data_IF_047785216566
#
_entry.id   IF_047785216566
#
_cell.length_a   1.000
_cell.length_b   1.000
_cell.length_c   1.000
_cell.angle_alpha   90.00
_cell.angle_beta   90.00
_cell.angle_gamma   90.00
#
_symmetry.space_group_name_H-M   'P 1'
#
loop_
_entity.id
_entity.type
_entity.pdbx_description
1 polymer ?
#
# COMPACT_ATOMS: atom_id res chain seq x y z
N UNK A 1 -20.59 17.51 5.70
CA UNK A 1 -19.66 17.94 4.36
C UNK A 1 -19.11 16.97 4.52
N UNK A 2 -18.91 15.93 2.98
CA UNK A 2 -18.16 15.16 2.67
C UNK A 2 -16.76 15.60 1.88
N UNK A 3 -15.70 14.64 2.69
CA UNK A 3 -14.16 15.73 1.98
C UNK A 3 -14.18 15.08 0.84
N UNK A 4 -14.05 15.94 -0.41
CA UNK A 4 -13.56 15.21 -1.70
C UNK A 4 -12.96 14.09 -1.49
N UNK A 5 -13.28 13.09 -2.45
CA UNK A 5 -12.11 11.96 -2.66
C UNK A 5 -10.61 12.49 -2.76
N UNK A 6 -10.14 13.19 -3.80
CA UNK A 6 -9.04 13.89 -3.83
C UNK A 6 -8.18 14.23 -2.57
N UNK A 7 -9.24 15.16 -2.07
CA UNK A 7 -8.48 15.72 -0.81
C UNK A 7 -7.94 14.80 0.35
N UNK A 8 -9.19 13.51 0.44
CA UNK A 8 -9.16 12.94 1.64
C UNK A 8 -7.67 11.57 0.95
N UNK A 9 -7.31 11.63 -0.34
CA UNK A 9 -6.46 10.92 -0.48
C UNK A 9 -5.07 11.30 -0.56
N UNK A 10 -4.94 12.76 -0.22
CA UNK A 10 -3.68 13.93 0.30
C UNK A 10 -3.67 13.21 1.77
N UNK A 11 -4.55 13.35 2.36
CA UNK A 11 -4.88 13.07 3.69
C UNK A 11 -3.57 12.00 4.14
N UNK A 12 -4.71 10.94 3.61
CA UNK A 12 -4.86 9.21 4.20
C UNK A 12 -2.93 9.52 3.37
N UNK A 13 -2.18 9.64 2.85
CA UNK A 13 -1.24 9.77 2.19
C UNK A 13 0.01 10.02 3.33
N UNK A 14 -0.88 11.71 3.89
CA UNK A 14 0.21 12.29 4.73
C UNK A 14 -0.48 11.54 6.41
N UNK A 15 -1.22 11.41 6.73
CA UNK A 15 -1.04 10.17 8.06
C UNK A 15 -0.82 9.38 7.85
N UNK A 16 -0.90 8.24 6.74
CA UNK A 16 0.41 7.32 6.73
C UNK A 16 1.74 7.41 7.07
N UNK A 17 2.40 8.76 6.12
CA UNK A 17 3.53 8.79 6.28
C UNK A 17 4.31 9.32 7.74
N UNK A 18 3.03 10.32 8.32
CA UNK A 18 3.47 11.03 9.29
C UNK A 18 3.26 9.69 10.72
N UNK A 19 2.48 8.64 10.70
CA UNK A 19 2.33 7.50 11.52
C UNK A 19 3.31 6.30 11.40
N UNK A 20 4.30 6.31 10.03
CA UNK A 20 5.21 5.76 9.95
C UNK A 20 6.54 6.31 10.72
N UNK A 21 6.77 7.94 10.40
CA UNK A 21 7.48 8.47 10.64
C UNK A 21 7.39 8.47 12.45
N UNK A 22 6.62 8.92 13.18
CA UNK A 22 6.48 8.68 14.56
C UNK A 22 6.70 7.68 15.36
N UNK A 23 7.00 6.12 14.91
CA UNK A 23 6.66 5.14 15.53
C UNK A 23 7.94 4.51 14.93
N UNK A 24 9.14 4.98 14.69
CA UNK A 24 10.16 4.64 13.90
C UNK A 24 11.10 5.07 14.94
N UNK A 25 11.68 4.03 15.63
CA UNK A 25 12.74 4.54 16.89
C UNK A 25 13.84 4.71 16.46
N UNK A 26 14.37 5.93 16.77
CA UNK A 26 16.00 6.58 16.73
C UNK A 26 16.14 7.13 15.49
N UNK A 27 17.17 7.59 15.35
CA UNK A 27 17.31 8.34 14.52
C UNK A 27 17.45 8.13 12.71
N UNK A 28 16.93 8.59 11.77
CA UNK A 28 16.68 7.55 10.15
C UNK A 28 16.67 9.03 9.23
N UNK A 29 16.82 8.63 8.40
CA UNK A 29 17.09 9.70 7.28
C UNK A 29 16.26 9.51 5.96
N UNK A 30 15.98 8.14 5.75
CA UNK A 30 15.10 7.49 4.86
C UNK A 30 14.22 6.15 5.30
N UNK A 31 12.52 6.55 4.94
CA UNK A 31 11.86 5.13 5.69
C UNK A 31 11.42 4.95 4.05
N UNK A 32 11.07 3.85 3.60
CA UNK A 32 10.74 3.17 2.53
C UNK A 32 9.52 2.04 3.18
N UNK A 33 8.18 2.35 3.01
CA UNK A 33 7.38 1.52 3.38
C UNK A 33 6.35 0.80 2.17
N UNK A 34 6.54 -0.36 2.02
CA UNK A 34 6.47 -1.70 1.00
C UNK A 34 4.81 -2.27 1.35
N UNK A 35 3.70 -1.82 1.06
CA UNK A 35 2.68 -2.36 0.95
C UNK A 35 2.00 -3.07 0.09
N UNK A 36 1.43 -3.99 0.08
CA UNK A 36 1.04 -5.16 -0.82
C UNK A 36 -0.62 -5.43 0.11
N UNK A 37 -1.56 -5.32 -0.68
CA UNK A 37 -3.11 -5.45 -0.32
C UNK A 37 -4.16 -5.91 -0.91
N UNK A 38 -4.93 -7.16 -0.22
CA UNK A 38 -5.84 -7.45 -1.10
C UNK A 38 -6.70 -7.39 -0.02
N UNK A 39 -8.27 -7.41 -0.29
CA UNK A 39 -9.33 -6.67 0.62
C UNK A 39 -9.08 -7.76 2.38
N UNK A 40 -8.34 -8.66 2.14
CA UNK A 40 -8.48 -9.68 3.20
C UNK A 40 -7.24 -10.24 3.68
N UNK A 41 -6.42 -9.47 3.00
CA UNK A 41 -4.86 -9.98 3.11
C UNK A 41 -4.34 -8.71 2.61
N UNK A 42 -2.98 -8.62 3.31
CA UNK A 42 -2.18 -7.27 3.23
C UNK A 42 -0.70 -7.56 3.92
N UNK A 43 0.50 -7.07 3.40
CA UNK A 43 1.53 -7.22 3.94
C UNK A 43 2.33 -5.83 3.87
N UNK A 44 2.81 -5.85 4.81
CA UNK A 44 3.60 -4.53 5.26
C UNK A 44 5.32 -4.77 5.34
N UNK A 45 6.12 -3.96 5.14
CA UNK A 45 7.55 -3.53 5.74
C UNK A 45 7.87 -2.09 5.85
N UNK A 46 8.87 -1.70 6.56
CA UNK A 46 9.32 -0.66 6.51
C UNK A 46 10.91 -0.58 6.40
N UNK A 47 11.34 -0.07 5.27
CA UNK A 47 13.10 -0.11 5.66
C UNK A 47 13.47 1.43 6.05
N UNK A 48 14.30 0.90 6.96
CA UNK A 48 14.36 2.17 7.62
C UNK A 48 16.26 2.73 7.48
N UNK A 49 16.37 3.77 6.78
CA UNK A 49 17.31 4.41 6.36
C UNK A 49 18.22 5.04 7.45
N UNK A 50 19.48 5.00 7.93
CA UNK A 50 20.05 5.47 9.01
C UNK A 50 20.72 6.87 8.35
N UNK A 51 21.02 7.77 9.32
CA UNK A 51 22.13 9.03 9.05
C UNK A 51 23.52 7.72 8.86
N UNK A 52 24.16 6.95 9.25
CA UNK A 52 25.39 6.12 9.84
C UNK A 52 25.33 5.43 8.32
N UNK A 53 24.19 5.66 7.22
CA UNK A 53 24.19 4.04 6.28
C UNK A 53 23.92 3.51 6.69
N UNK A 54 23.31 2.58 7.69
CA UNK A 54 23.04 1.35 8.12
C UNK A 54 21.41 1.24 7.88
N UNK A 55 20.98 -0.08 7.61
CA UNK A 55 19.24 -0.64 6.94
C UNK A 55 18.73 -1.22 8.17
N UNK A 56 17.74 -1.05 8.44
CA UNK A 56 16.86 -1.88 9.34
C UNK A 56 15.56 -2.17 8.85
N UNK A 57 15.31 -2.73 9.38
CA UNK A 57 13.84 -3.00 9.02
C UNK A 57 12.93 -3.42 10.25
N UNK A 58 11.36 -2.23 10.34
CA UNK A 58 10.51 -2.66 11.15
C UNK A 58 9.00 -3.22 10.34
N UNK A 59 8.14 -3.45 11.51
CA UNK A 59 6.76 -3.68 11.42
C UNK A 59 5.62 -2.25 10.98
N UNK A 60 5.70 -1.82 9.95
CA UNK A 60 4.19 -0.83 10.14
C UNK A 60 3.27 -1.18 11.28
N UNK A 61 2.61 0.37 11.80
CA UNK A 61 2.21 0.11 12.81
C UNK A 61 0.43 -0.74 12.75
N UNK A 62 -0.43 -1.27 13.32
CA UNK A 62 -1.22 -1.65 12.86
C UNK A 62 -2.35 -0.96 12.49
N UNK A 63 -2.45 0.52 12.85
CA UNK A 63 -3.28 1.22 12.28
C UNK A 63 -3.02 1.99 10.56
N UNK A 64 -1.78 1.66 10.18
CA UNK A 64 -1.43 1.65 8.81
C UNK A 64 -2.68 0.90 8.22
N UNK A 65 -2.76 -0.60 9.04
CA UNK A 65 -3.71 -1.14 8.14
C UNK A 65 -5.42 -0.35 7.51
N UNK A 66 -6.14 0.19 8.42
CA UNK A 66 -7.22 0.91 7.97
C UNK A 66 -7.01 2.01 7.64
N UNK A 67 -6.11 3.21 7.40
CA UNK A 67 -5.31 3.98 6.58
C UNK A 67 -5.12 3.52 5.24
N UNK A 68 -4.60 2.29 5.05
CA UNK A 68 -4.11 1.62 3.27
C UNK A 68 -5.52 1.29 3.02
N UNK A 69 -6.80 0.79 4.15
CA UNK A 69 -7.71 -0.02 3.25
C UNK A 69 -8.72 1.35 3.27
N UNK A 70 -9.06 2.34 3.49
CA UNK A 70 -9.19 3.26 3.47
C UNK A 70 -8.94 4.02 1.94
N UNK A 71 -7.52 4.29 1.94
CA UNK A 71 -6.92 4.93 0.69
C UNK A 71 -7.30 4.01 -0.62
N UNK A 72 -6.97 2.61 -0.46
CA UNK A 72 -7.77 2.12 -1.92
C UNK A 72 -9.06 2.35 -2.16
N UNK A 73 -9.91 2.31 -1.24
CA UNK A 73 -11.31 3.06 -1.41
C UNK A 73 -11.89 4.02 -2.15
N UNK A 74 -10.98 5.37 -1.15
CA UNK A 74 -10.74 6.63 -2.09
C UNK A 74 -9.88 6.32 -3.14
N UNK A 75 -9.22 6.07 -3.56
CA UNK A 75 -8.37 5.95 -4.63
C UNK A 75 -9.07 4.58 -5.68
N UNK A 76 -10.45 3.77 -5.40
CA UNK A 76 -10.61 3.11 -6.88
C UNK A 76 -11.04 3.37 -7.64
N UNK A 77 -10.84 3.07 -8.82
CA UNK A 77 -11.54 3.51 -9.81
C UNK A 77 -12.38 2.34 -10.63
N UNK A 78 -14.15 2.99 -11.28
CA UNK A 78 -14.88 2.25 -11.36
C UNK A 78 -14.29 1.29 -12.90
N UNK A 79 -14.30 -0.09 -12.62
CA UNK A 79 -13.73 -0.77 -14.25
C UNK A 79 -12.20 -0.76 -14.13
N UNK A 80 -11.33 0.19 -13.22
CA UNK A 80 -10.07 -0.47 -13.27
C UNK A 80 -9.65 -0.94 -12.21
N UNK A 81 -10.75 -1.22 -10.68
CA UNK A 81 -9.92 -1.87 -9.63
C UNK A 81 -9.33 -0.59 -8.88
N UNK A 82 -8.88 -1.38 -7.76
CA UNK A 82 -8.31 -0.21 -6.50
C UNK A 82 -6.64 -1.19 -6.99
N UNK A 83 -5.22 -0.27 -6.55
CA UNK A 83 -4.18 -0.66 -6.58
C UNK A 83 -3.51 -2.11 -5.25
N UNK A 84 -2.69 -2.64 -6.14
CA UNK A 84 -2.81 -3.88 -5.04
C UNK A 84 -1.55 -3.84 -4.68
N UNK A 85 -0.39 -3.11 -4.81
CA UNK A 85 0.31 -2.48 -3.60
C UNK A 85 1.00 -0.92 -4.24
N UNK A 86 1.59 -0.62 -3.10
CA UNK A 86 2.32 0.49 -3.07
C UNK A 86 3.48 0.67 -2.60
N UNK A 87 4.28 2.02 -2.34
CA UNK A 87 5.59 2.57 -1.71
C UNK A 87 5.65 3.63 -1.68
N UNK A 88 5.66 3.89 -0.16
CA UNK A 88 6.32 5.39 0.32
C UNK A 88 7.61 4.84 0.45
N UNK A 89 7.93 6.26 0.03
CA UNK A 89 9.34 6.92 0.69
C UNK A 89 9.22 8.27 0.82
N UNK A 90 9.78 8.59 2.23
CA UNK A 90 9.86 9.61 3.62
C UNK A 90 10.92 9.42 4.01
N UNK A 91 11.56 10.89 3.26
CA UNK A 91 12.79 11.90 3.69
C UNK A 91 12.50 12.90 5.09
N UNK A 92 13.83 12.66 5.12
CA UNK A 92 13.53 13.87 6.60
C UNK A 92 13.67 14.92 5.86
N UNK A 93 13.51 16.19 6.28
CA UNK A 93 13.35 17.66 5.75
C UNK A 93 14.92 18.42 6.46
N UNK A 94 15.89 19.11 5.57
CA UNK A 94 16.73 19.05 5.50
C UNK A 94 16.61 20.78 6.21
N UNK A 95 16.21 20.44 7.35
CA UNK A 95 16.35 22.15 8.34
C UNK A 95 15.76 21.64 9.89
N UNK A 96 15.77 22.55 10.63
CA UNK A 96 14.88 22.80 11.75
C UNK A 96 13.76 22.95 11.59
N UNK A 97 12.74 22.14 11.86
CA UNK A 97 10.88 22.56 10.89
C UNK A 97 10.55 22.35 10.28
N UNK A 98 11.37 21.64 9.18
CA UNK A 98 11.23 21.06 7.99
C UNK A 98 9.93 19.99 7.50
N UNK A 99 9.18 20.07 6.84
CA UNK A 99 8.25 18.70 6.97
C UNK A 99 9.14 17.77 6.34
N UNK A 100 8.65 16.40 6.42
CA UNK A 100 9.37 14.98 5.63
C UNK A 100 8.54 15.73 4.45
N UNK A 101 9.36 14.91 3.28
CA UNK A 101 9.32 14.57 2.07
C UNK A 101 8.62 13.44 1.66
N UNK A 102 7.59 13.20 1.25
CA UNK A 102 6.95 12.23 0.81
C UNK A 102 6.78 11.76 -0.33
N UNK A 103 6.89 10.69 -0.83
CA UNK A 103 6.49 10.42 -2.11
C UNK A 103 6.01 8.96 -2.23
N UNK A 104 4.66 8.51 -2.90
CA UNK A 104 4.24 7.63 -3.33
C UNK A 104 4.34 6.81 -4.45
N UNK A 105 4.32 5.61 -4.88
CA UNK A 105 3.75 5.04 -6.24
C UNK A 105 3.11 3.68 -6.15
N UNK A 106 1.80 3.95 -6.72
CA UNK A 106 1.21 2.71 -6.87
C UNK A 106 1.05 1.53 -7.40
N UNK A 107 0.83 0.48 -7.72
CA UNK A 107 0.52 -0.20 -8.62
C UNK A 107 -0.33 -1.05 -8.99
N UNK A 108 -1.43 -0.91 -10.04
CA UNK A 108 -2.80 -1.12 -10.12
C UNK A 108 -2.24 -3.00 -10.94
N UNK A 109 -1.18 -2.99 -11.93
CA UNK A 109 -1.46 -4.09 -13.01
C UNK A 109 -0.59 -5.12 -12.93
N UNK A 110 0.54 -4.80 -12.08
CA UNK A 110 1.62 -6.16 -11.94
C UNK A 110 1.40 -6.66 -10.52
N UNK A 111 1.73 -7.74 -10.73
CA UNK A 111 1.32 -9.27 -9.75
C UNK A 111 2.50 -8.35 -8.55
N UNK A 112 1.84 -8.39 -7.26
CA UNK A 112 2.60 -7.85 -6.02
C UNK A 112 3.34 -9.42 -5.81
N UNK A 113 4.39 -8.60 -5.19
CA UNK A 113 5.61 -9.65 -4.36
C UNK A 113 5.11 -10.49 -3.01
N UNK A 114 4.45 -11.22 -2.98
CA UNK A 114 4.22 -11.69 -1.42
C UNK A 114 5.46 -12.42 -0.85
N UNK A 115 5.46 -12.15 0.08
CA UNK A 115 6.71 -12.99 1.08
C UNK A 115 6.03 -14.43 1.27
N UNK A 116 4.79 -14.71 1.48
CA UNK A 116 4.08 -15.94 1.38
C UNK A 116 3.06 -15.83 0.27
N UNK A 117 2.63 -16.97 -0.82
CA UNK A 117 1.88 -16.61 -1.76
C UNK A 117 0.63 -16.08 -1.12
N UNK A 118 -0.34 -15.21 -1.42
CA UNK A 118 -1.68 -15.31 -1.38
C UNK A 118 -2.48 -16.29 -1.56
N UNK A 119 -3.51 -16.79 -1.18
CA UNK A 119 -4.74 -17.95 -1.11
C UNK A 119 -5.05 -17.24 -2.57
N UNK A 120 -5.57 -18.15 -3.80
CA UNK A 120 -6.19 -17.77 -4.89
C UNK A 120 -7.23 -17.07 -4.46
N UNK A 121 -8.53 -17.66 -4.10
CA UNK A 121 -9.96 -17.06 -3.55
C UNK A 121 -9.64 -16.10 -3.03
N UNK A 122 -8.51 -15.11 -2.20
CA UNK A 122 -8.69 -13.66 -1.60
C UNK A 122 -8.29 -12.72 -2.99
N UNK A 123 -7.99 -13.04 -4.09
CA UNK A 123 -8.17 -12.29 -5.48
C UNK A 123 -9.22 -12.33 -5.94
N UNK A 124 -9.89 -13.26 -5.86
CA UNK A 124 -11.24 -13.43 -6.38
C UNK A 124 -12.45 -12.27 -5.57
N UNK A 125 -12.32 -12.50 -4.30
CA UNK A 125 -12.86 -11.25 -2.93
C UNK A 125 -12.40 -10.22 -3.58
N UNK A 126 -11.02 -10.06 -3.71
CA UNK A 126 -10.63 -8.76 -4.38
C UNK A 126 -11.38 -7.61 -5.65
N UNK A 127 -11.24 -8.87 -6.41
CA UNK A 127 -12.29 -8.54 -7.85
C UNK A 127 -13.39 -8.10 -7.27
N UNK A 128 -14.07 -8.59 -6.53
CA UNK A 128 -15.62 -9.01 -6.28
C UNK A 128 -15.95 -7.00 -5.19
N UNK A 129 -14.98 -7.00 -4.04
CA UNK A 129 -14.78 -5.89 -3.80
C UNK A 129 -14.65 -4.43 -4.78
N UNK A 130 -13.78 -4.82 -5.88
CA UNK A 130 -12.87 -3.79 -6.64
C UNK A 130 -12.99 -4.28 -8.03
N UNK A 131 -14.16 -4.28 -8.39
CA UNK A 131 -14.50 -5.09 -10.01
C UNK A 131 -13.70 -3.93 -11.10
N UNK A 132 -13.31 -4.68 -11.51
CA UNK A 132 -12.32 -4.42 -12.92
C UNK A 132 -12.96 -4.76 -14.10
N UNK A 133 -13.51 -4.45 -14.79
CA UNK A 133 -13.46 -4.27 -16.79
C UNK A 133 -12.47 -5.29 -16.95
N UNK A 134 -13.11 -6.23 -18.24
CA UNK A 134 -12.53 -7.15 -18.39
C UNK A 134 -10.95 -7.26 -18.74
N UNK A 135 -11.02 -5.94 -19.93
CA UNK A 135 -10.35 -5.67 -20.55
C UNK A 135 -8.61 -5.24 -19.75
N UNK A 136 -9.55 -4.52 -18.28
CA UNK A 136 -8.35 -4.29 -17.30
C UNK A 136 -8.20 -5.16 -16.09
N UNK A 137 -8.37 -6.59 -16.41
CA UNK A 137 -8.39 -7.57 -15.81
C UNK A 137 -6.76 -8.11 -16.07
N UNK A 138 -5.90 -8.08 -15.72
CA UNK A 138 -4.44 -8.51 -16.00
C UNK A 138 -4.21 -9.91 -16.25
N UNK A 139 -3.28 -11.13 -16.79
CA UNK A 139 -3.44 -12.09 -16.98
C UNK A 139 -3.18 -12.80 -16.11
N UNK A 140 -2.29 -12.12 -14.70
CA UNK A 140 -1.74 -13.42 -14.23
C UNK A 140 -3.28 -13.24 -13.16
N UNK A 141 -3.76 -12.07 -12.85
CA UNK A 141 -5.01 -12.21 -11.68
C UNK A 141 -5.93 -12.85 -12.51
N UNK A 142 -6.58 -13.33 -13.83
CA UNK A 142 -7.05 -14.27 -14.40
C UNK A 142 -6.57 -15.48 -13.92
N UNK A 143 -5.56 -15.82 -14.41
CA UNK A 143 -4.96 -17.31 -13.65
C UNK A 143 -5.20 -17.56 -12.25
N UNK A 144 -4.96 -16.23 -11.12
CA UNK A 144 -5.05 -16.46 -10.03
C UNK A 144 -6.60 -17.52 -9.45
N UNK A 145 -7.48 -16.48 -9.85
CA UNK A 145 -8.86 -16.58 -10.16
C UNK A 145 -9.29 -17.90 -10.09
N UNK A 146 -9.24 -18.15 -11.52
CA UNK A 146 -9.29 -19.51 -12.08
C UNK A 146 -8.78 -20.43 -11.39
N UNK A 147 -7.52 -20.35 -11.11
CA UNK A 147 -7.03 -21.67 -10.35
C UNK A 147 -7.64 -21.80 -8.76
N UNK A 148 -8.34 -20.56 -8.35
CA UNK A 148 -9.08 -21.06 -6.48
C UNK A 148 -10.19 -21.45 -7.18
N UNK A 149 -11.06 -21.53 -8.52
CA UNK A 149 -12.28 -22.27 -9.02
C UNK A 149 -11.71 -23.83 -9.14
N UNK A 150 -10.64 -24.70 -9.49
CA UNK A 150 -10.13 -25.79 -9.39
C UNK A 150 -9.56 -26.59 -8.35
N UNK A 151 -9.65 -26.05 -7.45
CA UNK A 151 -9.11 -25.98 -6.31
C UNK A 151 -9.72 -26.70 -5.37
N UNK A 152 -11.64 -25.49 -5.50
CA UNK A 152 -12.56 -26.01 -4.64
C UNK A 152 -13.73 -27.41 -5.15
#
# INVERSE_FOLDING_TARGET
>A
MTVPPVVRQEQLIDEIALHLADEVEGDWSTLVFNHRNLSMFFTGRVDVHRPDGSLAHARPPDTILALTDELRRVMYEPGRGAWFSARWTIATGEGEGEKHSTKVVFNYDDEPVWRWPAHPGLYALDLETFPRDDDRVPDWLRQKVNGARRTL
#
